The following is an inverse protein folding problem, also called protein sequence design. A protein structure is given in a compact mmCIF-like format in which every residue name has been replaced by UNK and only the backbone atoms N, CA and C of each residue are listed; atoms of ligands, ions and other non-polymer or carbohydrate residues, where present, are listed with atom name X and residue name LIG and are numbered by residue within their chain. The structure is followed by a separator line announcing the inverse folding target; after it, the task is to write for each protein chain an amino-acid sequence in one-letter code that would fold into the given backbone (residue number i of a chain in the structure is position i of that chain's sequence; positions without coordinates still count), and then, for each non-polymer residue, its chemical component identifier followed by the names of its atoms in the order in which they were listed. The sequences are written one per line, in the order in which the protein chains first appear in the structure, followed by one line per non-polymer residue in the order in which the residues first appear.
data_IF_323797063449
#
_entry.id   IF_323797063449
#
_cell.length_a   1.000
_cell.length_b   1.000
_cell.length_c   1.000
_cell.angle_alpha   90.00
_cell.angle_beta   90.00
_cell.angle_gamma   90.00
#
_symmetry.space_group_name_H-M   'P 1'
#
loop_
_entity.id
_entity.type
_entity.pdbx_description
1 polymer ?
#
# COMPACT_ATOMS: atom_id res chain seq x y z
N UNK A 1 -0.17 23.95 15.56
CA UNK A 1 0.19 23.37 14.98
C UNK A 1 -0.36 22.49 13.74
N UNK A 2 -0.46 22.81 12.30
CA UNK A 2 -1.35 22.46 11.46
C UNK A 2 -0.47 21.42 10.61
N UNK A 3 -0.31 20.09 10.51
CA UNK A 3 0.27 18.97 9.90
C UNK A 3 -0.18 19.23 8.34
N UNK A 4 0.88 19.18 7.92
CA UNK A 4 -0.09 19.67 6.23
C UNK A 4 -0.03 18.02 5.63
N UNK A 5 -1.33 18.52 4.77
CA UNK A 5 -1.91 17.26 4.84
C UNK A 5 -1.27 16.21 3.38
N UNK A 6 -0.03 16.82 3.09
CA UNK A 6 1.03 16.32 2.36
C UNK A 6 1.62 15.00 2.96
N UNK A 7 1.42 14.86 4.47
CA UNK A 7 1.87 13.37 4.64
C UNK A 7 0.85 12.25 4.70
N UNK A 8 -0.20 12.47 4.16
CA UNK A 8 -1.31 11.46 4.06
C UNK A 8 -1.14 10.99 2.29
N UNK A 9 -0.11 11.66 1.56
CA UNK A 9 -0.84 11.19 0.15
C UNK A 9 0.52 10.32 -0.06
N UNK A 10 1.50 9.90 0.35
CA UNK A 10 2.16 8.21 0.51
C UNK A 10 1.38 7.29 0.52
N UNK A 11 1.39 7.18 2.02
CA UNK A 11 0.44 5.89 2.18
C UNK A 11 -1.19 5.49 1.80
N UNK A 12 -1.59 6.86 1.32
CA UNK A 12 -2.95 6.54 -0.02
C UNK A 12 -2.30 5.96 -1.26
N UNK A 13 -1.29 6.60 -1.51
CA UNK A 13 -1.03 6.24 -3.01
C UNK A 13 -0.32 4.45 -2.65
N UNK A 14 0.25 3.99 -1.64
CA UNK A 14 0.68 2.96 -1.26
C UNK A 14 -0.13 1.46 -0.68
N UNK A 15 -1.60 2.19 -0.34
CA UNK A 15 -2.82 1.82 -0.35
C UNK A 15 -3.27 1.20 -1.61
N UNK A 16 -3.47 2.53 -2.46
CA UNK A 16 -4.03 2.59 -3.73
C UNK A 16 -3.62 1.80 -4.88
N UNK A 17 -1.77 1.10 -4.77
CA UNK A 17 -1.45 0.81 -5.83
C UNK A 17 -0.87 -0.63 -4.83
N UNK A 18 -0.98 -0.75 -4.04
CA UNK A 18 -1.53 -1.88 -3.04
C UNK A 18 -2.71 -2.85 -3.52
N UNK A 19 -3.80 -2.31 -3.12
CA UNK A 19 -4.87 -2.72 -3.69
C UNK A 19 -5.18 -3.14 -5.27
N UNK A 20 -4.43 -1.93 -5.90
CA UNK A 20 -4.17 -2.28 -7.78
C UNK A 20 -3.54 -3.84 -7.92
N UNK A 21 -2.75 -4.13 -7.21
CA UNK A 21 -1.37 -5.21 -7.18
C UNK A 21 -2.33 -6.52 -7.39
N UNK A 22 -2.91 -6.68 -5.76
CA UNK A 22 -3.66 -7.70 -5.45
C UNK A 22 -4.89 -7.82 -6.72
N UNK A 23 -5.79 -6.58 -6.64
CA UNK A 23 -6.67 -7.14 -7.68
C UNK A 23 -5.93 -7.76 -8.64
N UNK A 24 -4.74 -6.89 -9.80
CA UNK A 24 -4.46 -7.65 -11.25
C UNK A 24 -3.82 -8.99 -10.92
N UNK A 25 -3.31 -9.57 -9.51
CA UNK A 25 -3.26 -11.04 -9.53
C UNK A 25 -4.49 -12.03 -9.35
N UNK A 26 -5.50 -11.32 -8.57
CA UNK A 26 -6.43 -11.80 -8.32
C UNK A 26 -6.84 -12.14 -10.12
N UNK A 27 -7.36 -11.05 -10.69
CA UNK A 27 -7.70 -10.82 -12.30
C UNK A 27 -6.89 -12.38 -13.12
N UNK A 28 -5.70 -11.67 -12.68
CA UNK A 28 -4.45 -12.67 -13.40
C UNK A 28 -5.27 -14.47 -13.02
N UNK A 29 -4.89 -15.10 -11.81
CA UNK A 29 -5.44 -16.01 -11.62
C UNK A 29 -6.63 -16.60 -11.97
N UNK A 30 -7.85 -15.75 -11.70
CA UNK A 30 -9.20 -15.98 -12.09
C UNK A 30 -9.40 -16.05 -13.41
N UNK A 31 -8.44 -15.55 -14.59
CA UNK A 31 -8.60 -15.20 -16.09
C UNK A 31 -8.57 -16.91 -16.31
N UNK A 32 -8.63 -17.77 -16.10
CA UNK A 32 -8.36 -19.46 -16.13
C UNK A 32 -9.55 -19.99 -15.58
N UNK A 33 -10.43 -19.56 -14.89
CA UNK A 33 -11.74 -19.79 -14.09
C UNK A 33 -13.20 -19.17 -14.41
N UNK A 34 -13.41 -18.99 -15.56
CA UNK A 34 -14.39 -18.59 -16.72
C UNK A 34 -16.24 -18.38 -15.67
N UNK A 35 -15.64 -19.67 -14.97
CA UNK A 35 -17.49 -19.44 -14.06
C UNK A 35 -17.14 -18.94 -12.92
N UNK A 36 -16.27 -18.24 -12.28
CA UNK A 36 -16.40 -17.43 -11.16
C UNK A 36 -16.58 -16.11 -11.22
N UNK A 37 -15.76 -15.48 -12.77
CA UNK A 37 -15.85 -14.06 -12.76
C UNK A 37 -16.89 -13.37 -12.84
N UNK A 38 -18.13 -13.93 -12.77
CA UNK A 38 -19.47 -13.25 -12.62
C UNK A 38 -19.90 -12.62 -11.14
N UNK A 39 -19.05 -13.43 -10.70
CA UNK A 39 -20.03 -13.57 -9.04
C UNK A 39 -18.55 -12.46 -8.63
N UNK A 40 -17.33 -11.97 -9.01
CA UNK A 40 -16.33 -11.20 -8.63
C UNK A 40 -16.34 -10.00 -9.38
N UNK A 41 -16.75 -9.63 -10.19
CA UNK A 41 -17.60 -8.66 -10.75
C UNK A 41 -17.49 -7.47 -9.67
N UNK A 42 -18.24 -7.41 -9.17
CA UNK A 42 -18.71 -6.07 -7.97
C UNK A 42 -17.52 -5.67 -7.56
N UNK A 43 -16.48 -6.94 -6.63
CA UNK A 43 -15.64 -7.00 -6.05
C UNK A 43 -14.50 -6.14 -7.15
N UNK A 44 -14.66 -6.48 -8.24
CA UNK A 44 -12.99 -6.02 -9.13
C UNK A 44 -13.67 -4.88 -9.27
N UNK A 45 -14.91 -4.12 -9.76
CA UNK A 45 -15.03 -3.12 -10.35
C UNK A 45 -15.04 -2.02 -9.39
N UNK A 46 -15.28 -2.29 -7.97
CA UNK A 46 -15.32 -1.38 -6.99
C UNK A 46 -13.89 -1.63 -6.34
N UNK A 47 -13.27 -2.49 -6.08
CA UNK A 47 -11.51 -2.41 -6.43
C UNK A 47 -10.99 -1.28 -7.35
N UNK A 48 -11.09 -1.69 -8.67
CA UNK A 48 -10.51 -1.01 -9.39
C UNK A 48 -11.04 0.69 -8.88
N UNK A 49 -11.89 0.63 -9.30
CA UNK A 49 -12.24 2.58 -8.63
C UNK A 49 -11.56 3.14 -7.72
N UNK A 50 -12.11 2.45 -6.27
CA UNK A 50 -11.00 2.64 -5.12
C UNK A 50 -9.19 3.07 -5.23
N UNK A 51 -8.98 1.52 -5.95
CA UNK A 51 -7.64 1.69 -5.96
C UNK A 51 -7.36 2.86 -7.15
N UNK A 52 -7.74 3.08 -8.19
CA UNK A 52 -7.77 4.51 -9.25
C UNK A 52 -7.87 5.30 -8.50
N UNK A 53 -8.77 5.56 -7.57
CA UNK A 53 -8.78 7.16 -7.13
C UNK A 53 -7.91 7.12 -6.20
N UNK A 54 -7.11 6.09 -5.04
CA UNK A 54 -6.79 6.37 -4.08
C UNK A 54 -5.31 6.88 -4.89
N UNK A 55 -4.55 6.55 -6.01
CA UNK A 55 -3.54 6.19 -7.07
C UNK A 55 -3.67 7.94 -7.33
N UNK A 56 -4.62 8.26 -8.28
CA UNK A 56 -4.88 9.63 -8.54
C UNK A 56 -4.96 10.78 -7.57
N UNK A 57 -5.92 10.35 -6.77
CA UNK A 57 -5.60 11.40 -5.71
C UNK A 57 -4.00 11.59 -5.00
N UNK A 58 -2.98 11.12 -4.56
CA UNK A 58 -1.46 10.90 -4.39
C UNK A 58 -1.04 11.15 -5.98
N UNK A 59 -1.21 11.04 -7.25
CA UNK A 59 -0.61 11.74 -8.02
C UNK A 59 -1.16 13.29 -8.38
N UNK A 60 -2.35 14.19 -7.89
CA UNK A 60 -2.43 15.03 -8.33
C UNK A 60 -1.83 15.86 -6.77
N UNK A 61 -2.31 14.91 -5.94
CA UNK A 61 -1.45 15.71 -4.62
C UNK A 61 -0.20 15.82 -4.57
N UNK A 62 0.62 15.36 -5.72
CA UNK A 62 2.38 15.56 -5.62
C UNK A 62 2.57 16.71 -6.71
N UNK A 63 1.45 17.35 -7.13
CA UNK A 63 1.33 18.60 -8.02
C UNK A 63 0.56 19.93 -7.25
N UNK A 64 0.94 19.58 -6.07
CA UNK A 64 0.42 20.94 -4.97
C UNK A 64 1.49 21.81 -4.65
N UNK A 65 1.20 23.04 -4.70
CA UNK A 65 2.76 23.93 -4.91
C UNK A 65 3.29 23.49 -3.44
N UNK A 66 4.67 23.11 -3.60
CA UNK A 66 5.81 23.56 -2.14
C UNK A 66 5.82 24.46 -2.22
N UNK A 67 6.18 24.85 -0.76
CA UNK A 67 6.90 26.54 -0.77
C UNK A 67 8.06 26.81 -1.16
N UNK A 68 8.56 27.62 -1.86
CA UNK A 68 9.39 27.64 -2.99
C UNK A 68 10.70 27.50 -2.74
N UNK A 69 10.87 27.58 -1.14
CA UNK A 69 12.15 27.27 -0.27
C UNK A 69 12.49 25.62 -0.01
N UNK A 70 11.55 25.07 -0.47
CA UNK A 70 11.72 23.72 0.11
C UNK A 70 11.52 22.72 -1.47
N UNK A 71 11.30 22.71 -2.61
CA UNK A 71 11.04 22.47 -3.90
C UNK A 71 12.09 21.79 -4.24
N UNK A 72 13.29 20.49 -3.57
CA UNK A 72 14.09 20.16 -4.72
C UNK A 72 13.65 19.74 -6.09
N UNK A 73 14.38 19.92 -7.23
CA UNK A 73 14.41 19.29 -8.63
C UNK A 73 13.22 17.57 -9.01
N UNK A 74 12.24 16.90 -9.14
CA UNK A 74 12.28 15.77 -8.79
C UNK A 74 13.14 14.86 -9.31
N UNK A 75 13.89 14.02 -8.83
CA UNK A 75 15.05 12.95 -9.52
C UNK A 75 14.41 12.42 -10.62
N UNK A 76 14.96 11.72 -10.94
CA UNK A 76 14.90 11.10 -12.28
C UNK A 76 14.30 9.65 -11.65
N UNK A 77 14.28 8.71 -10.66
CA UNK A 77 13.91 7.63 -10.39
C UNK A 77 11.96 7.78 -8.95
N UNK A 78 12.25 9.20 -8.71
CA UNK A 78 10.58 9.60 -9.09
C UNK A 78 9.73 10.46 -10.02
N UNK A 79 10.59 10.30 -11.29
CA UNK A 79 9.60 10.50 -12.54
C UNK A 79 9.37 8.88 -12.80
N UNK A 80 10.27 8.27 -12.94
CA UNK A 80 9.99 6.94 -13.32
C UNK A 80 9.14 6.37 -12.51
N UNK A 81 9.02 6.36 -10.89
CA UNK A 81 8.07 5.95 -9.89
C UNK A 81 6.26 6.63 -10.24
N UNK A 82 6.17 7.90 -10.75
CA UNK A 82 5.30 8.41 -11.65
C UNK A 82 4.73 7.89 -12.36
N UNK A 83 5.45 7.48 -13.88
CA UNK A 83 5.35 7.16 -14.83
C UNK A 83 4.70 5.74 -14.31
N UNK A 84 5.35 4.96 -13.37
CA UNK A 84 4.43 3.21 -13.55
C UNK A 84 3.45 3.68 -12.67
N UNK A 85 3.26 4.56 -11.72
CA UNK A 85 2.22 4.89 -11.32
C UNK A 85 0.95 5.51 -12.18
N UNK A 86 0.94 6.23 -13.32
CA UNK A 86 0.26 6.48 -14.40
C UNK A 86 0.26 5.29 -14.92
N UNK A 87 0.67 4.40 -15.22
CA UNK A 87 1.03 3.34 -16.45
C UNK A 87 -0.43 2.12 -15.61
N UNK A 88 -0.06 2.33 -14.41
CA UNK A 88 -0.99 1.33 -14.06
C UNK A 88 -2.46 2.50 -13.58
N UNK A 89 -2.84 3.41 -13.80
CA UNK A 89 -3.74 4.04 -13.88
C UNK A 89 -4.19 3.63 -15.24
N UNK A 90 -4.11 3.89 -15.69
CA UNK A 90 -4.35 3.30 -17.50
C UNK A 90 -4.60 2.17 -17.64
N UNK A 91 -3.68 0.98 -17.31
CA UNK A 91 -4.48 0.00 -17.21
C UNK A 91 -5.08 -0.76 -16.29
N UNK A 92 -5.43 0.38 -15.20
CA UNK A 92 -6.82 -0.02 -14.30
C UNK A 92 -8.02 0.59 -14.98
N UNK A 93 -7.95 1.62 -15.92
CA UNK A 93 -8.80 2.16 -16.72
C UNK A 93 -9.34 1.12 -17.70
N UNK A 94 -8.21 0.65 -18.43
CA UNK A 94 -8.59 -0.39 -19.50
C UNK A 94 -9.04 -1.48 -19.08
N UNK A 95 -8.57 -2.05 -17.97
CA UNK A 95 -9.19 -3.44 -17.31
C UNK A 95 -10.70 -2.74 -16.68
N UNK A 96 -11.19 -1.44 -16.33
CA UNK A 96 -12.56 -1.43 -16.40
C UNK A 96 -13.24 -1.63 -17.78
N UNK A 97 -12.45 -0.67 -18.51
CA UNK A 97 -13.52 -1.11 -19.37
C UNK A 97 -13.92 -1.93 -20.49
N UNK A 98 -12.49 -2.99 -20.32
CA UNK A 98 -12.82 -4.80 -21.27
C UNK A 98 -13.94 -5.24 -19.98
N UNK A 99 -13.87 -4.89 -18.63
CA UNK A 99 -14.59 -5.80 -17.89
C UNK A 99 -16.42 -4.81 -17.93
N UNK A 100 -16.54 -4.07 -18.00
CA UNK A 100 -17.49 -3.12 -18.60
C UNK A 100 -18.45 -3.77 -19.94
N UNK A 101 -17.52 -3.40 -20.94
CA UNK A 101 -18.35 -3.28 -22.29
C UNK A 101 -17.67 -4.25 -23.28
N UNK A 102 -16.80 -5.22 -23.04
CA UNK A 102 -16.83 -6.46 -23.59
C UNK A 102 -17.24 -7.61 -23.49
N UNK A 103 -18.00 -8.47 -24.05
CA UNK A 103 -18.48 -9.70 -24.02
C UNK A 103 -17.83 -10.81 -23.66
N UNK A 104 -18.41 -11.74 -22.36
CA UNK A 104 -17.67 -12.77 -22.19
C UNK A 104 -17.37 -13.90 -23.25
N UNK A 105 -15.85 -14.02 -22.84
CA UNK A 105 -15.51 -15.24 -24.18
C UNK A 105 -14.07 -14.88 -23.59
N UNK A 106 -13.43 -16.67 -24.64
CA UNK A 106 -12.28 -17.03 -23.86
C UNK A 106 -11.05 -15.78 -24.31
N UNK A 107 -11.57 -15.14 -25.64
CA UNK A 107 -10.74 -13.96 -25.57
C UNK A 107 -10.22 -12.81 -24.87
N UNK A 108 -11.77 -12.83 -24.35
CA UNK A 108 -11.75 -11.63 -22.86
C UNK A 108 -10.95 -12.26 -21.98
N UNK A 109 -10.67 -13.20 -21.67
CA UNK A 109 -10.23 -13.67 -20.53
C UNK A 109 -9.03 -14.57 -20.51
N UNK A 110 -8.70 -14.33 -21.91
CA UNK A 110 -7.16 -13.68 -22.43
C UNK A 110 -6.39 -12.34 -22.16
N UNK A 111 -7.04 -11.56 -22.33
CA UNK A 111 -6.69 -10.00 -22.60
C UNK A 111 -7.23 -9.49 -20.71
N UNK A 112 -7.83 -10.11 -19.98
CA UNK A 112 -8.21 -9.69 -18.46
C UNK A 112 -6.84 -10.24 -17.74
N UNK A 113 -6.73 -11.44 -18.45
CA UNK A 113 -5.22 -12.40 -17.55
C UNK A 113 -4.21 -11.32 -17.48
N UNK A 114 -3.68 -10.83 -18.95
CA UNK A 114 -2.51 -9.94 -19.74
C UNK A 114 -2.64 -9.00 -19.03
N UNK A 115 -3.74 -7.88 -18.84
CA UNK A 115 -3.98 -6.71 -18.09
C UNK A 115 -4.12 -6.74 -16.51
N UNK A 116 -4.40 -7.91 -16.50
CA UNK A 116 -4.32 -7.87 -14.74
C UNK A 116 -2.67 -8.26 -14.48
N UNK A 117 -1.56 -8.99 -15.22
CA UNK A 117 -0.72 -9.06 -15.12
C UNK A 117 0.27 -7.35 -14.90
N UNK A 118 0.15 -7.09 -16.54
CA UNK A 118 0.75 -5.39 -16.79
C UNK A 118 -0.07 -4.50 -15.47
N UNK A 119 -0.98 -4.80 -14.58
CA UNK A 119 -1.71 -4.06 -13.72
C UNK A 119 -0.78 -4.46 -12.75
N UNK A 120 -0.84 -5.52 -12.51
CA UNK A 120 0.35 -6.23 -10.99
C UNK A 120 1.57 -5.82 -11.01
N UNK A 121 2.21 -5.75 -12.30
CA UNK A 121 3.83 -5.57 -12.26
C UNK A 121 3.96 -4.12 -12.16
N UNK A 122 2.84 -3.09 -13.19
CA UNK A 122 2.96 -1.40 -12.80
C UNK A 122 3.09 -1.09 -11.19
N UNK A 123 2.13 -1.53 -10.48
CA UNK A 123 1.82 -1.30 -9.71
C UNK A 123 3.04 -1.94 -8.46
N UNK A 124 3.48 -2.88 -8.63
CA UNK A 124 4.77 -3.38 -7.86
C UNK A 124 6.13 -2.14 -8.43
N UNK A 125 6.65 -2.34 -9.21
CA UNK A 125 7.45 -1.57 -9.99
C UNK A 125 6.95 0.10 -9.59
N UNK A 126 5.95 0.84 -9.42
CA UNK A 126 5.38 1.90 -8.65
C UNK A 126 5.98 1.70 -7.16
N UNK A 127 5.62 0.81 -6.55
CA UNK A 127 5.93 0.66 -4.99
C UNK A 127 7.48 0.66 -5.13
N UNK A 128 8.24 -0.48 -5.69
CA UNK A 128 9.41 -0.52 -5.59
C UNK A 128 10.23 1.19 -6.33
N UNK A 129 9.90 1.78 -7.00
CA UNK A 129 10.19 2.93 -7.76
C UNK A 129 10.27 3.63 -6.40
N UNK A 130 8.84 4.16 -5.46
CA UNK A 130 8.89 5.07 -4.45
C UNK A 130 9.75 4.63 -3.74
N UNK A 131 9.83 3.62 -2.91
CA UNK A 131 10.71 3.07 -2.40
C UNK A 131 12.30 3.56 -2.81
N UNK A 132 13.10 3.50 -3.61
CA UNK A 132 14.14 4.05 -4.34
C UNK A 132 14.20 5.55 -4.38
N UNK A 133 13.12 6.41 -4.63
CA UNK A 133 12.94 7.58 -4.80
C UNK A 133 13.49 8.05 -3.34
N UNK A 134 13.12 7.55 -2.72
CA UNK A 134 12.86 7.94 -0.81
C UNK A 134 14.48 7.79 0.00
N UNK A 135 15.41 7.46 -1.42
CA UNK A 135 17.16 7.30 -1.14
C UNK A 135 17.57 8.32 -0.43
N UNK A 136 18.44 8.87 0.36
CA UNK A 136 19.10 10.42 0.61
C UNK A 136 20.47 9.52 0.84
N UNK A 137 21.19 7.86 0.76
CA UNK A 137 22.71 8.21 0.99
C UNK A 137 22.88 6.59 1.68
N UNK A 138 22.00 6.10 2.05
CA UNK A 138 22.15 4.54 2.69
C UNK A 138 21.61 3.71 1.46
N UNK A 139 22.49 2.11 1.52
CA UNK A 139 22.11 0.71 1.32
C UNK A 139 21.06 0.19 1.83
N UNK A 140 20.07 0.30 2.54
CA UNK A 140 19.15 -0.13 3.68
C UNK A 140 18.27 -1.59 2.52
N UNK A 141 18.85 -2.47 2.65
CA UNK A 141 18.40 -3.57 1.54
C UNK A 141 16.94 -3.90 1.92
N UNK A 142 16.53 -3.59 3.19
CA UNK A 142 15.41 -3.89 3.18
C UNK A 142 14.05 -3.20 2.98
N UNK A 143 14.45 -1.81 2.56
CA UNK A 143 13.51 -1.24 2.63
C UNK A 143 12.69 -1.72 1.37
N UNK A 144 13.37 -1.94 -0.01
CA UNK A 144 12.58 -2.57 -0.84
C UNK A 144 11.21 -3.48 -0.25
N UNK A 145 11.75 -4.21 0.18
CA UNK A 145 10.82 -5.33 0.67
C UNK A 145 9.41 -5.05 1.57
N UNK A 146 10.56 -3.67 2.53
CA UNK A 146 9.48 -3.48 3.77
C UNK A 146 8.23 -2.60 2.98
N UNK A 147 8.70 -1.53 2.36
CA UNK A 147 7.53 -0.92 1.92
C UNK A 147 6.32 -1.59 0.66
N UNK A 148 7.21 -3.17 -0.22
CA UNK A 148 6.25 -3.53 -0.49
C UNK A 148 5.49 -4.16 0.16
N UNK A 149 5.42 -4.55 1.27
CA UNK A 149 4.70 -5.50 2.12
C UNK A 149 3.87 -4.52 2.96
N UNK A 150 4.01 -3.58 3.49
CA UNK A 150 3.38 -2.34 3.90
C UNK A 150 2.01 -1.88 2.80
N UNK A 151 2.82 -1.37 1.48
CA UNK A 151 1.59 -1.08 0.31
C UNK A 151 0.40 -2.48 0.49
N UNK A 152 1.43 -3.88 -0.18
CA UNK A 152 0.16 -4.66 -0.01
C UNK A 152 -0.42 -5.29 1.40
N UNK A 153 0.38 -4.99 2.18
CA UNK A 153 -0.42 -5.44 3.27
C UNK A 153 -2.10 -4.16 3.81
N UNK A 154 -1.82 -2.70 3.22
CA UNK A 154 -2.66 -2.24 3.50
C UNK A 154 -4.07 -2.33 2.03
N UNK A 155 -2.93 -2.16 0.55
CA UNK A 155 -4.09 -3.00 -0.25
C UNK A 155 -5.23 -3.91 0.03
N UNK A 156 -4.26 -5.32 0.85
CA UNK A 156 -5.19 -6.28 0.99
C UNK A 156 -6.13 -5.96 2.02
N UNK A 157 -5.94 -5.39 3.68
CA UNK A 157 -6.53 -4.74 4.12
C UNK A 157 -8.16 -3.92 3.51
N UNK A 158 -7.53 -3.10 2.84
CA UNK A 158 -8.92 -2.38 2.20
C UNK A 158 -10.11 -3.58 1.17
N UNK A 159 -9.26 -4.49 0.03
CA UNK A 159 -9.56 -5.69 -0.27
C UNK A 159 -10.55 -6.31 0.53
N UNK A 160 -10.33 -6.67 1.79
CA UNK A 160 -10.99 -7.14 2.50
C UNK A 160 -11.97 -6.72 3.34
N UNK A 161 -11.72 -4.91 3.71
CA UNK A 161 -12.92 -4.72 3.91
C UNK A 161 -13.99 -3.94 2.65
N UNK A 162 -13.90 -4.43 1.22
CA UNK A 162 -14.35 -4.53 0.33
C UNK A 162 -15.64 -5.85 -0.01
N UNK A 163 -14.69 -6.81 0.41
CA UNK A 163 -15.57 -7.87 0.45
C UNK A 163 -16.18 -8.45 1.67
N UNK A 164 -16.02 -7.28 2.99
CA UNK A 164 -17.14 -7.73 3.70
C UNK A 164 -17.91 -6.59 3.71
N UNK A 165 -17.78 -5.64 3.11
CA UNK A 165 -19.11 -4.62 2.60
C UNK A 165 -20.10 -5.89 1.54
N UNK A 166 -19.59 -6.41 0.52
CA UNK A 166 -20.31 -6.87 -0.52
C UNK A 166 -20.56 -8.27 -0.45
N UNK A 167 -19.68 -9.39 0.34
CA UNK A 167 -20.31 -10.59 0.67
C UNK A 167 -21.03 -10.85 1.61
N UNK A 168 -21.92 -11.80 1.48
CA UNK A 168 -22.69 -12.26 2.81
C UNK A 168 -21.65 -12.51 3.86
N UNK A 169 -22.34 -12.07 4.86
CA UNK A 169 -21.52 -12.45 6.07
C UNK A 169 -21.41 -13.89 6.52
N UNK A 170 -20.24 -14.17 7.00
CA UNK A 170 -19.89 -15.33 7.33
C UNK A 170 -18.75 -16.28 6.70
N UNK A 171 -18.48 -15.94 5.40
CA UNK A 171 -17.67 -16.97 4.51
C UNK A 171 -16.00 -16.41 4.49
N UNK A 172 -15.36 -16.85 5.22
CA UNK A 172 -13.72 -16.38 5.14
C UNK A 172 -13.43 -15.42 5.99
N UNK A 173 -14.17 -15.13 7.03
CA UNK A 173 -13.69 -13.98 7.61
C UNK A 173 -12.33 -14.18 8.72
N UNK A 174 -12.28 -15.38 9.11
CA UNK A 174 -11.42 -15.66 10.02
C UNK A 174 -9.46 -15.84 9.40
N UNK A 175 -10.34 -16.44 8.00
CA UNK A 175 -9.28 -16.40 6.91
C UNK A 175 -8.30 -15.61 6.85
N UNK A 176 -9.52 -14.46 6.36
CA UNK A 176 -8.79 -12.78 6.00
C UNK A 176 -8.15 -12.38 6.88
N UNK A 177 -8.24 -12.30 8.49
CA UNK A 177 -7.63 -12.05 9.89
C UNK A 177 -6.77 -12.72 9.27
N UNK A 178 -6.36 -13.74 9.50
CA UNK A 178 -5.34 -14.78 9.68
C UNK A 178 -4.39 -14.32 8.75
N UNK A 179 -4.73 -14.28 7.49
CA UNK A 179 -3.54 -13.34 6.66
C UNK A 179 -3.05 -12.38 6.90
N UNK A 180 -4.14 -11.05 6.88
CA UNK A 180 -3.70 -10.05 7.79
C UNK A 180 -2.87 -9.95 8.70
N UNK A 181 -2.56 -10.68 9.71
CA UNK A 181 -1.79 -10.86 10.71
C UNK A 181 -0.68 -11.40 10.54
N UNK A 182 -0.67 -11.98 9.34
CA UNK A 182 0.88 -13.25 9.17
C UNK A 182 1.78 -11.88 8.38
N UNK A 183 1.22 -11.61 7.14
CA UNK A 183 1.60 -10.32 6.77
C UNK A 183 1.50 -9.26 7.60
N UNK A 184 0.92 -8.66 8.53
CA UNK A 184 1.19 -8.06 9.45
C UNK A 184 2.92 -8.22 10.62
N UNK A 185 2.54 -9.02 10.64
CA UNK A 185 4.43 -9.72 11.56
C UNK A 185 5.10 -10.12 10.47
N UNK A 186 5.41 -10.51 9.33
CA UNK A 186 6.62 -10.39 8.23
C UNK A 186 6.71 -8.88 8.48
N UNK A 187 5.70 -7.98 8.13
CA UNK A 187 6.08 -6.51 7.91
C UNK A 187 6.78 -6.27 9.60
N UNK A 188 6.61 -6.34 10.42
CA UNK A 188 6.95 -6.52 11.93
C UNK A 188 8.59 -6.75 12.27
N UNK A 189 8.38 -8.16 11.55
CA UNK A 189 10.15 -8.75 11.23
C UNK A 189 11.15 -7.86 10.46
N UNK A 190 10.24 -7.59 9.35
CA UNK A 190 11.36 -6.67 8.26
C UNK A 190 11.25 -5.03 8.97
N UNK A 191 10.34 -4.47 9.59
CA UNK A 191 11.34 -3.36 10.11
C UNK A 191 11.73 -3.33 11.35
N UNK A 192 11.92 -4.20 12.26
CA UNK A 192 12.72 -4.62 13.43
C UNK A 192 13.81 -4.80 13.28
N UNK A 193 14.07 -5.73 11.77
CA UNK A 193 15.48 -6.07 11.59
C UNK A 193 16.06 -4.95 11.13
N UNK A 194 15.48 -4.23 10.41
CA UNK A 194 15.79 -2.66 9.31
C UNK A 194 16.49 -1.75 10.61
N UNK A 195 15.52 -1.60 11.70
CA UNK A 195 15.91 -0.95 13.02
C UNK A 195 17.19 -1.23 13.76
N UNK A 196 17.25 -2.52 14.15
CA UNK A 196 18.56 -3.31 14.88
C UNK A 196 19.51 -2.80 14.06
N UNK A 197 19.77 -2.45 12.48
CA UNK A 197 20.81 -2.63 11.53
C UNK A 197 21.02 -1.31 12.00
N UNK A 198 20.26 -0.52 11.95
CA UNK A 198 19.93 1.48 11.65
C UNK A 198 20.58 1.47 13.60
N UNK A 199 19.92 1.00 14.50
CA UNK A 199 20.52 1.64 15.69
C UNK A 199 22.52 1.08 15.75
N UNK A 200 22.48 -0.23 14.78
CA UNK A 200 23.97 -0.86 15.43
C UNK A 200 24.73 0.15 14.31
N UNK A 201 24.14 1.07 13.58
CA UNK A 201 25.28 2.13 12.89
C UNK A 201 25.07 3.52 13.05
N UNK A 202 24.09 3.70 14.07
CA UNK A 202 24.27 5.02 14.63
C UNK A 202 25.05 5.26 15.45
N UNK A 203 26.00 6.72 15.26
CA UNK A 203 26.73 7.04 16.36
C UNK A 203 26.06 7.51 17.95
N UNK A 204 27.02 6.75 19.04
CA UNK A 204 26.56 7.22 20.30
C UNK A 204 26.02 8.70 20.61
N UNK A 205 24.62 8.89 21.05
CA UNK A 205 24.23 9.58 21.44
C UNK A 205 22.53 10.55 20.62
N UNK A 206 22.32 9.44 18.96
CA UNK A 206 21.26 9.93 18.56
C UNK A 206 20.33 8.86 18.54
N UNK A 207 19.66 8.58 19.60
CA UNK A 207 18.88 7.51 20.19
C UNK A 207 17.56 8.05 20.26
N UNK A 208 17.27 8.29 19.00
CA UNK A 208 15.30 8.13 18.73
C UNK A 208 14.25 7.57 19.90
N UNK A 209 14.51 7.56 21.08
CA UNK A 209 13.20 6.60 21.69
C UNK A 209 11.82 6.88 21.39
N UNK A 210 11.16 7.51 20.51
CA UNK A 210 10.20 7.72 20.88
C UNK A 210 9.29 6.66 19.16
N UNK A 211 10.27 6.55 18.18
CA UNK A 211 9.94 5.44 17.04
C UNK A 211 9.72 4.31 17.31
N UNK A 212 10.31 4.09 18.65
CA UNK A 212 10.48 2.37 19.03
C UNK A 212 8.62 2.04 19.41
N UNK A 213 8.28 2.69 20.28
CA UNK A 213 6.97 2.25 20.93
C UNK A 213 5.95 2.60 19.98
N UNK A 214 6.25 3.32 18.82
CA UNK A 214 5.01 3.37 17.92
C UNK A 214 4.80 2.28 16.61
N UNK A 215 6.30 1.65 16.65
CA UNK A 215 6.25 0.50 15.35
C UNK A 215 6.03 -0.40 16.39
N UNK A 216 6.38 -0.47 17.52
CA UNK A 216 6.16 -1.91 18.17
C UNK A 216 4.42 -1.93 18.27
N UNK A 217 3.48 -0.97 18.32
CA UNK A 217 1.98 -1.06 19.08
C UNK A 217 1.20 -1.13 17.55
N UNK A 218 2.39 -0.33 16.45
CA UNK A 218 1.90 -0.84 15.32
C UNK A 218 1.52 -2.17 14.73
N UNK A 219 2.19 -3.00 15.32
CA UNK A 219 2.77 -4.45 14.86
C UNK A 219 1.94 -5.36 16.11
N UNK A 220 1.41 -4.97 17.30
CA UNK A 220 0.58 -5.68 17.87
C UNK A 220 -0.98 -5.42 17.61
N UNK A 221 -1.33 -4.34 16.86
CA UNK A 221 -2.49 -3.89 16.32
C UNK A 221 -3.17 -5.16 15.46
N UNK A 222 -3.00 -5.80 14.67
CA UNK A 222 -3.20 -6.50 13.79
C UNK A 222 -3.38 -7.95 14.72
N UNK A 223 -2.51 -8.63 15.60
CA UNK A 223 -2.93 -9.77 16.43
C UNK A 223 -3.59 -9.86 17.50
N UNK A 224 -3.63 -8.08 17.86
CA UNK A 224 -5.10 -7.73 19.02
C UNK A 224 -6.32 -8.31 18.37
N UNK A 225 -6.16 -7.19 17.04
CA UNK A 225 -7.68 -7.22 16.62
C UNK A 225 -8.15 -9.11 16.32
N UNK A 226 -7.18 -9.78 15.75
CA UNK A 226 -6.76 -11.37 15.62
C UNK A 226 -7.45 -11.89 17.10
N UNK A 227 -7.12 -11.60 17.97
CA UNK A 227 -7.41 -11.85 19.68
C UNK A 227 -8.85 -11.65 20.13
N UNK A 228 -9.49 -10.51 19.41
CA UNK A 228 -10.71 -9.77 19.56
C UNK A 228 -11.60 -10.25 18.30
N UNK A 229 -11.06 -10.72 17.95
CA UNK A 229 -12.00 -10.80 16.70
C UNK A 229 -13.36 -11.94 16.87
N UNK A 230 -13.52 -12.58 17.87
CA UNK A 230 -14.39 -13.39 18.73
C UNK A 230 -16.20 -12.46 19.28
N UNK A 231 -15.11 -11.26 19.56
CA UNK A 231 -16.33 -10.24 20.24
C UNK A 231 -16.97 -9.29 19.46
N UNK A 232 -16.34 -8.81 18.07
CA UNK A 232 -17.30 -8.04 17.40
C UNK A 232 -16.99 -8.42 15.56
N UNK A 233 -18.24 -7.44 15.05
CA UNK A 233 -18.19 -8.05 14.11
C UNK A 233 -16.61 -8.11 13.06
N UNK A 234 -16.20 -8.63 12.04
CA UNK A 234 -14.97 -8.86 11.79
C UNK A 234 -14.46 -7.44 10.83
N UNK A 235 -15.33 -6.50 10.63
CA UNK A 235 -15.88 -5.64 9.74
C UNK A 235 -14.90 -4.25 10.41
N UNK A 236 -15.45 -4.50 11.77
CA UNK A 236 -15.12 -3.32 12.10
C UNK A 236 -13.50 -3.51 13.17
N UNK A 237 -12.99 -4.78 12.88
CA UNK A 237 -11.70 -4.83 13.36
C UNK A 237 -11.05 -4.78 12.21
N UNK A 238 -11.73 -4.69 10.40
CA UNK A 238 -11.14 -4.40 9.56
C UNK A 238 -10.57 -3.01 9.57
N UNK A 239 -11.91 -2.28 9.18
CA UNK A 239 -11.23 -1.03 9.69
C UNK A 239 -10.57 -0.59 10.74
N UNK A 240 -10.35 -1.04 11.89
CA UNK A 240 -9.61 -0.70 12.75
C UNK A 240 -7.88 -1.20 12.44
N UNK A 241 -7.80 -1.98 11.96
CA UNK A 241 -6.33 -2.81 11.15
C UNK A 241 -5.44 -1.70 10.15
N UNK A 242 -7.26 -1.45 9.37
CA UNK A 242 -6.40 -0.90 7.95
C UNK A 242 -6.43 0.77 8.51
N UNK A 243 -6.80 1.19 9.46
CA UNK A 243 -6.92 2.48 10.43
C UNK A 243 -5.64 2.87 10.71
N UNK A 244 -5.65 2.10 11.68
CA UNK A 244 -3.92 1.57 12.74
C UNK A 244 -2.60 1.29 11.39
N UNK A 245 -2.66 0.69 10.23
CA UNK A 245 -1.40 0.45 9.23
C UNK A 245 -1.72 1.77 8.49
N UNK A 246 -2.89 2.52 8.30
CA UNK A 246 -2.45 3.82 7.63
C UNK A 246 -1.53 4.73 8.57
N UNK A 247 -1.90 4.82 9.74
CA UNK A 247 -1.39 5.64 11.00
C UNK A 247 -0.17 5.45 10.86
N UNK A 248 0.33 3.84 10.54
CA UNK A 248 1.46 3.64 10.55
C UNK A 248 2.42 3.71 9.49
N UNK A 249 2.03 3.95 8.43
CA UNK A 249 2.68 4.60 7.28
C UNK A 249 2.99 5.95 6.95
N UNK A 250 1.71 6.94 7.85
CA UNK A 250 1.91 8.22 8.21
C UNK A 250 3.09 8.86 9.07
N UNK A 251 2.80 7.84 10.27
CA UNK A 251 4.51 8.04 11.38
C UNK A 251 5.78 7.72 10.36
N UNK A 252 5.99 6.78 10.04
CA UNK A 252 6.88 6.33 8.97
C UNK A 252 7.77 7.56 8.40
N UNK A 253 6.36 7.65 7.33
CA UNK A 253 6.97 8.98 6.44
C UNK A 253 7.43 10.13 7.03
N UNK A 254 6.36 10.62 8.41
CA UNK A 254 7.02 12.04 9.01
C UNK A 254 8.36 11.74 9.72
N UNK A 255 8.65 10.71 10.47
CA UNK A 255 9.94 10.64 10.90
C UNK A 255 11.14 10.70 10.08
N UNK A 256 11.03 10.12 8.55
CA UNK A 256 12.11 10.35 7.72
C UNK A 256 12.31 11.60 7.45
N UNK A 257 11.36 12.19 7.47
CA UNK A 257 11.24 13.96 7.00
C UNK A 257 12.01 14.63 7.90
N UNK A 258 11.93 14.38 9.61
CA UNK A 258 12.02 15.12 10.32
C UNK A 258 13.71 15.09 10.71
N UNK A 259 14.56 14.02 10.26
CA UNK A 259 15.57 13.51 10.22
C UNK A 259 16.36 14.70 9.13
N UNK A 260 16.10 14.76 8.34
CA UNK A 260 16.86 15.48 6.92
C UNK A 260 16.64 16.93 7.99
N UNK A 261 15.44 17.31 8.17
CA UNK A 261 15.87 18.74 8.67
C UNK A 261 16.64 18.99 9.57
N UNK A 262 16.75 17.71 10.55
CA UNK A 262 17.93 18.26 11.45
C UNK A 262 19.17 17.68 10.99
N UNK A 263 20.15 17.60 10.39
CA UNK A 263 21.07 16.85 9.72
C UNK A 263 21.22 18.12 8.34
N UNK A 264 20.36 19.07 8.13
CA UNK A 264 20.66 20.12 7.45
C UNK A 264 20.64 21.32 7.97
N UNK A 265 20.30 21.83 9.30
CA UNK A 265 20.05 22.86 10.08
C UNK A 265 21.31 23.18 10.78
N UNK A 266 22.32 21.94 11.19
CA UNK A 266 23.20 22.03 11.82
C UNK A 266 24.56 22.32 11.25
N UNK A 267 24.36 23.15 9.98
CA UNK A 267 25.56 23.27 8.94
C UNK A 267 25.78 24.42 8.78
#
# INVERSE_FOLDING_TARGET
MRRPPALLFPPLAAAGQGLLAWLGISVMLLHARADLMPALYPLQASSLLLGGVLVAIALVGAHLPVPAGLAQPPSVRARRTRLFATVALGVSVLLFTVLRWVPAGPDRALVLGLLGLMLAAAALLAIAGAALAADHGGADPLRIPARMLLALTLGLALLFCLMAWQLPAGHGDAGMLLTLAVLGLLLAACLLVRWRDHDRSAPAGAHVRGGRRIHAALLTAPLACWALASVAPAMLWLLAATAALLAAGVLEHAGTRQRFATEYAGG
#
